data_IF_527436301030
#
_entry.id   IF_527436301030
#
_cell.length_a   1.000
_cell.length_b   1.000
_cell.length_c   1.000
_cell.angle_alpha   90.00
_cell.angle_beta   90.00
_cell.angle_gamma   90.00
#
_symmetry.space_group_name_H-M   'P 1'
#
loop_
_entity.id
_entity.type
_entity.pdbx_description
1 polymer ?
#
# COMPACT_ATOMS: atom_id res chain seq x y z
N UNK A 1 -15.39 -14.77 13.87
CA UNK A 1 -15.34 -15.73 13.12
C UNK A 1 -14.60 -15.67 12.03
N UNK A 2 -13.47 -16.47 12.19
CA UNK A 2 -12.42 -16.70 10.97
C UNK A 2 -12.90 -17.13 9.37
N UNK A 3 -12.16 -16.42 8.63
CA UNK A 3 -12.96 -16.61 7.20
C UNK A 3 -11.65 -17.25 6.56
N UNK A 4 -12.58 -17.57 5.06
CA UNK A 4 -11.28 -19.16 4.05
C UNK A 4 -10.02 -18.23 4.13
N UNK A 5 -10.00 -17.18 4.63
CA UNK A 5 -8.56 -16.25 3.86
C UNK A 5 -7.42 -15.90 5.27
N UNK A 6 -7.94 -15.94 6.43
CA UNK A 6 -7.93 -15.49 7.75
C UNK A 6 -8.34 -15.77 8.93
N UNK A 7 -7.76 -16.87 9.52
CA UNK A 7 -7.71 -17.26 10.63
C UNK A 7 -8.00 -16.10 11.72
N UNK A 8 -7.64 -15.34 11.86
CA UNK A 8 -7.76 -14.09 13.33
C UNK A 8 -9.63 -14.03 13.64
N UNK A 9 -9.47 -14.19 14.86
CA UNK A 9 -10.62 -13.63 15.55
C UNK A 9 -11.01 -11.94 15.83
N UNK A 10 -11.98 -11.34 15.52
CA UNK A 10 -12.54 -10.36 16.19
C UNK A 10 -11.49 -9.85 17.16
N UNK A 11 -11.34 -8.47 16.87
CA UNK A 11 -10.33 -8.21 17.72
C UNK A 11 -8.65 -7.93 17.98
N UNK A 12 -8.56 -9.09 17.42
CA UNK A 12 -6.61 -10.00 16.85
C UNK A 12 -5.95 -8.72 16.50
N UNK A 13 -6.74 -7.97 15.23
CA UNK A 13 -5.93 -7.08 14.48
C UNK A 13 -6.37 -5.68 15.08
N UNK A 14 -5.54 -4.74 14.91
CA UNK A 14 -5.50 -3.09 15.73
C UNK A 14 -6.35 -2.50 14.31
N UNK A 15 -6.49 -1.24 15.24
CA UNK A 15 -7.53 -0.40 14.19
C UNK A 15 -7.28 0.27 12.90
N UNK A 16 -5.39 0.19 12.90
CA UNK A 16 -4.41 0.71 11.67
C UNK A 16 -3.82 -0.70 11.61
N UNK A 17 -3.78 -0.96 10.09
CA UNK A 17 -2.78 -2.38 9.37
C UNK A 17 -2.24 -2.08 8.64
N UNK A 18 -0.78 -1.78 8.53
CA UNK A 18 0.05 -1.79 7.25
C UNK A 18 0.14 -2.81 6.42
N UNK A 19 -0.05 -2.79 5.35
CA UNK A 19 0.03 -3.72 4.07
C UNK A 19 1.14 -4.15 3.27
N UNK A 20 2.07 -4.18 3.21
CA UNK A 20 3.14 -4.95 2.12
C UNK A 20 2.36 -5.72 1.15
N UNK A 21 2.80 -6.07 0.33
CA UNK A 21 2.63 -7.31 -1.11
C UNK A 21 2.88 -8.09 -0.51
N UNK A 22 4.33 -8.14 -0.09
CA UNK A 22 5.28 -9.68 0.23
C UNK A 22 4.72 -9.67 1.88
N UNK A 23 4.39 -10.94 1.89
CA UNK A 23 3.70 -11.40 3.88
C UNK A 23 5.42 -11.54 4.37
N UNK A 24 6.22 -11.97 3.57
CA UNK A 24 7.72 -11.95 4.46
C UNK A 24 8.28 -10.52 4.65
N UNK A 25 7.68 -9.44 3.79
CA UNK A 25 8.12 -8.28 4.24
C UNK A 25 7.09 -8.20 5.68
N UNK A 26 6.24 -8.61 5.72
CA UNK A 26 4.98 -8.08 6.80
C UNK A 26 5.46 -8.99 8.19
N UNK A 27 5.93 -9.70 7.96
CA UNK A 27 6.91 -10.35 9.23
C UNK A 27 7.93 -9.63 9.21
N UNK A 28 8.92 -9.43 8.84
CA UNK A 28 10.12 -8.45 8.81
C UNK A 28 9.66 -7.25 9.41
N UNK A 29 8.56 -6.37 8.97
CA UNK A 29 8.48 -5.21 9.66
C UNK A 29 7.79 -5.77 11.11
N UNK A 30 7.06 -6.71 11.63
CA UNK A 30 6.74 -7.35 12.79
C UNK A 30 7.76 -7.66 13.97
N UNK A 31 8.37 -8.21 13.48
CA UNK A 31 10.24 -8.72 14.29
C UNK A 31 11.10 -7.60 14.53
N UNK A 32 10.98 -6.91 13.78
CA UNK A 32 12.42 -5.47 13.69
C UNK A 32 11.64 -4.31 14.57
N UNK A 33 10.36 -4.27 14.15
CA UNK A 33 9.90 -2.40 14.70
C UNK A 33 8.98 -2.86 16.12
N UNK A 34 8.04 -3.70 15.85
CA UNK A 34 6.83 -4.31 16.80
C UNK A 34 7.41 -4.54 18.00
N UNK A 35 6.79 -4.27 19.27
CA UNK A 35 7.21 -4.59 20.11
C UNK A 35 6.06 -5.79 20.55
N UNK A 36 6.31 -7.42 21.56
CA UNK A 36 5.59 -8.58 21.38
C UNK A 36 4.70 -8.81 20.62
N UNK A 37 5.38 -8.77 19.10
CA UNK A 37 4.52 -9.00 17.57
C UNK A 37 3.98 -10.81 17.98
N UNK A 38 2.86 -10.45 17.60
CA UNK A 38 1.91 -11.94 17.69
C UNK A 38 1.46 -12.40 16.33
N UNK A 39 1.60 -13.27 15.96
CA UNK A 39 1.20 -13.96 14.50
C UNK A 39 -0.42 -14.51 14.81
N UNK A 40 -0.98 -13.94 13.80
CA UNK A 40 -2.67 -13.50 14.36
C UNK A 40 -3.58 -14.40 12.86
N UNK A 41 -2.79 -14.59 11.90
CA UNK A 41 -2.91 -15.14 10.81
C UNK A 41 -1.56 -15.39 9.65
N UNK A 42 -1.88 -16.69 9.38
CA UNK A 42 -1.00 -17.76 8.30
C UNK A 42 -1.47 -18.24 7.20
N UNK A 43 -2.89 -17.94 6.88
CA UNK A 43 -3.84 -18.82 5.48
C UNK A 43 -3.03 -18.40 4.75
N UNK A 44 -2.74 -19.28 3.74
CA UNK A 44 -2.59 -19.41 2.54
C UNK A 44 -1.21 -18.62 2.45
N UNK A 45 0.11 -19.06 3.43
CA UNK A 45 1.36 -18.02 3.62
C UNK A 45 1.16 -16.32 3.60
N UNK A 46 -0.05 -15.79 3.73
CA UNK A 46 -0.28 -14.23 4.44
C UNK A 46 -0.08 -14.33 5.62
N UNK A 47 0.87 -13.97 6.22
CA UNK A 47 1.05 -13.73 7.56
C UNK A 47 0.75 -12.44 7.90
N UNK A 48 0.06 -12.19 9.30
CA UNK A 48 -0.35 -11.24 9.68
C UNK A 48 0.13 -11.38 11.02
N UNK A 49 0.51 -10.09 11.91
CA UNK A 49 0.69 -9.64 13.01
C UNK A 49 0.28 -8.52 13.37
N UNK A 50 0.11 -8.71 14.88
CA UNK A 50 -0.25 -7.35 15.51
C UNK A 50 0.63 -7.54 17.06
N UNK A 51 0.64 -6.03 17.36
CA UNK A 51 1.63 -6.02 18.21
C UNK A 51 1.94 -4.08 18.50
N UNK A 52 2.98 -4.00 19.10
CA UNK A 52 2.64 -2.17 20.03
C UNK A 52 4.35 -1.45 18.97
N UNK A 53 3.86 -0.45 18.42
CA UNK A 53 4.64 0.47 18.15
C UNK A 53 4.52 1.71 18.45
N UNK A 54 5.60 2.47 19.58
CA UNK A 54 5.89 3.37 20.71
C UNK A 54 4.69 3.48 21.68
N UNK A 55 3.87 1.90 21.87
CA UNK A 55 2.99 1.62 23.14
C UNK A 55 1.97 1.60 22.43
N UNK A 56 1.61 2.35 20.53
CA UNK A 56 0.15 2.23 20.29
C UNK A 56 0.06 0.79 19.53
N UNK A 57 -1.41 -0.10 19.84
CA UNK A 57 -1.16 -1.02 19.01
C UNK A 57 -1.69 -1.02 17.71
N UNK A 58 -0.79 -1.53 16.99
CA UNK A 58 -0.44 -1.74 15.56
C UNK A 58 -0.63 -2.87 14.66
N UNK A 59 -1.26 -3.18 13.82
CA UNK A 59 -0.99 -4.47 12.72
C UNK A 59 0.05 -4.64 11.55
N UNK A 60 0.42 -5.58 11.19
CA UNK A 60 0.73 -5.84 9.82
C UNK A 60 0.35 -7.17 8.95
N UNK A 61 0.22 -6.68 7.89
CA UNK A 61 -0.42 -8.01 7.07
C UNK A 61 -0.28 -8.52 5.70
N UNK A 62 0.32 -9.14 5.02
CA UNK A 62 0.85 -9.26 3.76
C UNK A 62 -0.82 -8.80 2.91
N UNK A 63 -0.39 -8.59 1.74
CA UNK A 63 -1.83 -8.42 0.91
C UNK A 63 -2.22 -8.99 -0.07
N UNK A 64 -0.08 -9.96 -0.36
CA UNK A 64 -0.14 -10.39 -2.31
C UNK A 64 -0.23 -9.30 -3.07
N UNK A 65 -0.11 -10.02 -4.33
CA UNK A 65 0.15 -8.85 -5.49
C UNK A 65 -1.27 -8.80 -6.29
N UNK A 66 -1.36 -7.43 -6.86
CA UNK A 66 -2.31 -7.26 -7.38
C UNK A 66 -3.73 -6.96 -6.76
N UNK A 67 -5.29 -6.46 -7.45
CA UNK A 67 -5.71 -5.88 -7.18
C UNK A 67 -6.90 -6.39 -6.76
N UNK A 68 -7.24 -8.39 -6.94
CA UNK A 68 -7.96 -9.40 -6.79
C UNK A 68 -7.65 -9.34 -5.17
N UNK A 69 -5.86 -10.09 -5.54
CA UNK A 69 -5.66 -10.47 -3.78
C UNK A 69 -5.88 -9.05 -2.59
N UNK A 70 -5.31 -7.95 -2.94
CA UNK A 70 -5.37 -7.14 -1.76
C UNK A 70 -7.05 -6.77 -1.79
N UNK A 71 -8.03 -6.89 -2.92
CA UNK A 71 -9.60 -6.69 -2.67
C UNK A 71 -10.27 -8.01 -1.82
N UNK A 72 -9.67 -9.14 -1.86
CA UNK A 72 -10.25 -10.08 -0.62
C UNK A 72 -9.68 -9.79 0.96
N UNK A 73 -8.43 -9.26 0.85
CA UNK A 73 -8.06 -9.34 2.77
C UNK A 73 -8.44 -7.83 2.84
N UNK A 74 -7.90 -6.79 2.30
CA UNK A 74 -8.64 -5.34 2.98
C UNK A 74 -10.50 -5.29 3.45
N UNK A 75 -10.86 -6.20 2.04
CA UNK A 75 -12.52 -5.67 1.99
C UNK A 75 -12.87 -7.01 3.46
N UNK A 76 -12.15 -7.68 3.76
CA UNK A 76 -12.55 -8.65 5.20
C UNK A 76 -12.20 -8.17 6.43
N UNK A 77 -10.49 -6.97 6.39
CA UNK A 77 -9.99 -6.38 7.40
C UNK A 77 -11.28 -5.40 7.91
N UNK A 78 -11.50 -4.45 6.83
CA UNK A 78 -12.42 -3.65 7.19
C UNK A 78 -13.56 -3.88 7.82
N UNK A 79 -14.61 -4.95 6.90
CA UNK A 79 -16.04 -5.55 7.25
C UNK A 79 -15.73 -6.60 8.36
N UNK A 80 -15.09 -6.95 8.67
CA UNK A 80 -15.26 -8.24 9.85
C UNK A 80 -14.56 -8.53 10.74
N UNK A 81 -13.10 -7.82 10.93
CA UNK A 81 -12.14 -7.69 12.22
C UNK A 81 -12.02 -6.19 12.67
N UNK A 82 -13.04 -5.27 11.99
CA UNK A 82 -13.24 -3.88 13.03
C UNK A 82 -12.10 -3.01 12.66
N UNK A 83 -10.85 -3.35 11.45
CA UNK A 83 -9.77 -2.60 11.28
C UNK A 83 -10.70 -1.38 10.69
N UNK A 84 -10.11 0.09 11.08
CA UNK A 84 -10.15 1.65 10.41
C UNK A 84 -9.77 1.89 9.28
N UNK A 85 -8.19 1.72 9.37
CA UNK A 85 -7.28 2.20 8.76
C UNK A 85 -6.40 0.78 7.75
N UNK A 86 -6.15 1.51 6.79
CA UNK A 86 -5.17 0.29 5.64
C UNK A 86 -4.38 1.08 5.58
N UNK A 87 -3.10 1.01 5.61
CA UNK A 87 -1.50 1.74 5.13
C UNK A 87 -1.32 0.51 3.75
N UNK A 88 -1.20 0.71 2.71
CA UNK A 88 -0.37 -0.10 1.98
C UNK A 88 0.79 0.49 1.73
N UNK A 89 1.79 -0.02 1.76
CA UNK A 89 3.57 0.07 1.71
C UNK A 89 4.34 -0.91 1.48
N UNK A 90 4.24 -0.03 -0.33
CA UNK A 90 4.43 -1.14 -1.39
C UNK A 90 5.97 -0.61 -2.09
N UNK A 91 6.46 -1.38 -2.53
CA UNK A 91 7.52 -0.82 -3.62
C UNK A 91 7.00 -0.33 -4.96
N UNK A 92 7.60 0.32 -5.93
CA UNK A 92 7.04 0.61 -7.36
C UNK A 92 8.35 1.13 -8.04
N UNK A 93 7.38 1.04 -9.36
CA UNK A 93 8.44 1.08 -10.79
C UNK A 93 8.47 2.90 -10.76
N UNK A 94 9.58 3.63 -11.06
CA UNK A 94 8.93 5.52 -11.41
C UNK A 94 8.65 5.61 -12.63
N UNK A 95 8.21 6.35 -12.88
CA UNK A 95 7.85 6.81 -14.52
C UNK A 95 8.93 8.27 -14.64
N UNK A 96 9.58 8.96 -13.85
CA UNK A 96 9.75 10.26 -13.98
C UNK A 96 11.34 9.99 -13.14
N UNK A 97 11.75 10.77 -13.64
CA UNK A 97 13.50 11.57 -13.24
C UNK A 97 13.20 12.15 -11.85
N UNK A 98 12.09 12.29 -11.06
CA UNK A 98 11.54 13.59 -9.92
C UNK A 98 11.30 12.23 -8.82
N UNK A 99 11.35 11.07 -8.73
CA UNK A 99 11.45 9.96 -7.64
C UNK A 99 12.59 9.54 -8.50
N UNK A 100 13.49 9.12 -7.06
CA UNK A 100 14.70 7.99 -7.60
C UNK A 100 15.01 6.91 -6.96
N UNK A 101 15.46 5.80 -6.89
CA UNK A 101 15.44 4.57 -5.83
C UNK A 101 15.75 5.00 -4.45
N UNK A 102 14.81 4.56 -3.79
CA UNK A 102 14.55 4.31 -2.29
C UNK A 102 13.67 5.80 -1.84
N UNK A 103 13.38 6.93 -2.86
CA UNK A 103 12.63 7.55 -2.20
C UNK A 103 11.32 7.09 -1.91
N UNK A 104 10.49 7.88 -0.99
CA UNK A 104 8.94 7.60 -0.63
C UNK A 104 8.10 8.40 -1.30
N UNK A 105 7.17 7.96 -1.74
CA UNK A 105 6.15 8.65 -2.51
C UNK A 105 4.91 8.24 -1.51
N UNK A 106 3.71 9.47 -1.29
CA UNK A 106 2.88 9.03 -0.96
C UNK A 106 1.40 9.36 -1.80
N UNK A 107 0.86 8.50 -2.43
CA UNK A 107 -0.39 8.84 -3.45
C UNK A 107 -1.35 9.96 -2.83
N UNK A 108 -1.36 10.83 -3.94
CA UNK A 108 -2.68 11.71 -3.73
C UNK A 108 -3.73 10.89 -4.60
N UNK A 109 -3.62 9.72 -5.67
CA UNK A 109 -4.89 9.49 -6.16
C UNK A 109 -4.46 8.02 -6.71
N UNK A 110 -4.90 6.83 -7.14
CA UNK A 110 -4.38 5.66 -7.53
C UNK A 110 -5.54 5.71 -8.99
N UNK A 111 -4.40 5.50 -10.28
CA UNK A 111 -5.44 5.51 -11.75
C UNK A 111 -5.07 3.93 -11.94
N UNK A 112 -5.96 3.64 -12.50
CA UNK A 112 -6.35 2.05 -13.41
C UNK A 112 -7.27 2.12 -14.63
N UNK A 113 -6.49 1.66 -15.47
CA UNK A 113 -7.51 0.69 -16.79
C UNK A 113 -8.26 -0.58 -16.21
N UNK A 114 -8.54 -1.21 -14.80
CA UNK A 114 -9.21 -2.49 -14.13
C UNK A 114 -10.09 -2.24 -14.41
N UNK A 115 -10.85 -3.08 -14.02
CA UNK A 115 -12.60 -3.21 -14.28
C UNK A 115 -12.79 -3.48 -12.35
N UNK A 116 -11.91 -3.64 -11.77
CA UNK A 116 -12.40 -3.83 -10.36
C UNK A 116 -13.44 -3.05 -10.03
N UNK A 117 -13.48 -1.81 -9.43
CA UNK A 117 -14.35 -1.02 -9.15
C UNK A 117 -15.54 -0.84 -9.83
N UNK A 118 -15.87 -1.31 -11.57
CA UNK A 118 -16.77 -1.81 -11.67
C UNK A 118 -17.56 -3.01 -11.25
N UNK A 119 -16.56 -4.25 -11.39
CA UNK A 119 -17.18 -5.19 -11.48
C UNK A 119 -18.02 -5.25 -9.90
N UNK A 120 -16.93 -4.68 -8.95
CA UNK A 120 -17.15 -4.90 -7.49
C UNK A 120 -18.83 -4.03 -7.12
N UNK A 121 -19.16 -2.62 -7.58
CA UNK A 121 -19.77 -1.63 -6.86
C UNK A 121 -20.33 -0.86 -8.25
N UNK A 122 -20.20 -1.03 -9.42
CA UNK A 122 -20.80 -0.53 -10.49
C UNK A 122 -19.64 1.18 -10.91
N UNK A 123 -19.14 1.62 -10.03
CA UNK A 123 -18.23 2.39 -10.27
C UNK A 123 -17.10 3.12 -11.27
N UNK A 124 -18.05 3.88 -12.11
CA UNK A 124 -16.78 4.01 -13.17
C UNK A 124 -15.65 4.77 -12.93
N UNK A 125 -15.27 5.27 -12.25
CA UNK A 125 -14.40 6.76 -11.90
C UNK A 125 -13.15 5.70 -12.21
N UNK A 126 -12.00 5.80 -13.04
CA UNK A 126 -11.02 5.59 -12.87
C UNK A 126 -9.40 6.23 -12.47
N UNK A 127 -10.10 6.68 -11.60
CA UNK A 127 -9.19 7.12 -10.58
C UNK A 127 -9.69 7.48 -9.04
N UNK A 128 -9.11 6.69 -8.32
CA UNK A 128 -9.47 6.23 -6.84
C UNK A 128 -8.37 6.88 -5.92
N UNK A 129 -9.34 7.90 -4.78
CA UNK A 129 -8.54 8.98 -4.15
C UNK A 129 -8.12 7.98 -2.08
N UNK A 130 -7.17 8.39 -2.06
CA UNK A 130 -6.74 7.74 -0.68
C UNK A 130 -7.72 8.77 0.67
N UNK A 131 -7.37 8.88 1.91
CA UNK A 131 -7.55 9.08 2.71
C UNK A 131 -7.47 10.50 3.14
N UNK A 132 -8.11 11.48 3.05
CA UNK A 132 -7.11 12.80 3.17
C UNK A 132 -6.06 12.52 4.34
N UNK A 133 -7.70 12.69 5.16
CA UNK A 133 -7.13 12.69 7.24
C UNK A 133 -5.42 11.65 7.19
N UNK A 134 -5.99 10.70 6.78
CA UNK A 134 -4.56 9.16 6.54
C UNK A 134 -3.42 10.04 6.10
N UNK A 135 -3.64 10.88 4.68
CA UNK A 135 -2.22 11.11 4.29
C UNK A 135 -2.06 12.40 5.26
N UNK A 136 -2.70 13.24 5.56
CA UNK A 136 -1.93 14.02 6.75
C UNK A 136 -1.42 13.40 7.90
N UNK A 137 -1.90 12.74 8.64
CA UNK A 137 -0.89 11.91 9.22
C UNK A 137 0.16 11.32 8.96
N UNK A 138 0.28 10.80 7.59
CA UNK A 138 1.23 10.39 6.98
C UNK A 138 2.56 11.24 6.91
N UNK A 139 2.14 12.62 6.75
CA UNK A 139 2.57 13.87 6.31
C UNK A 139 3.38 14.04 7.74
N UNK A 140 2.62 14.39 8.35
CA UNK A 140 3.23 14.77 9.74
C UNK A 140 3.81 13.43 10.36
N UNK A 141 3.44 12.60 10.20
CA UNK A 141 4.92 11.21 10.63
C UNK A 141 6.32 11.44 10.17
N UNK A 142 6.22 12.18 8.68
CA UNK A 142 7.04 11.80 7.68
C UNK A 142 8.14 12.97 7.80
N UNK A 143 7.22 14.18 8.86
CA UNK A 143 7.90 15.16 9.24
C UNK A 143 8.69 15.08 10.49
N UNK A 144 7.74 13.98 11.39
CA UNK A 144 8.53 13.80 12.55
C UNK A 144 9.74 13.14 12.28
N UNK A 145 9.58 12.25 11.61
CA UNK A 145 10.63 11.11 11.20
C UNK A 145 11.99 12.04 10.21
N UNK A 146 11.89 13.27 9.75
CA UNK A 146 12.42 13.82 8.96
C UNK A 146 13.08 13.09 7.38
N UNK A 147 11.94 12.53 7.05
CA UNK A 147 11.70 11.82 5.77
C UNK A 147 10.72 12.55 4.68
N UNK A 148 11.28 12.58 3.83
CA UNK A 148 11.40 13.68 2.43
C UNK A 148 10.09 12.41 2.05
N UNK A 149 8.60 13.30 1.73
CA UNK A 149 7.80 12.74 0.45
C UNK A 149 7.65 13.15 -0.98
N UNK A 150 7.83 12.72 -1.68
CA UNK A 150 7.36 12.79 -3.09
C UNK A 150 5.44 12.36 -3.39
N UNK A 151 4.70 14.05 -3.78
CA UNK A 151 3.46 13.38 -3.63
C UNK A 151 3.12 13.42 -5.15
N UNK A 152 2.03 12.58 -5.56
CA UNK A 152 1.55 12.44 -6.92
C UNK A 152 0.54 11.25 -6.61
N UNK A 153 -0.49 11.20 -8.10
CA UNK A 153 -1.07 9.93 -8.57
C UNK A 153 -0.15 8.87 -8.59
N UNK A 154 -0.16 7.57 -8.78
CA UNK A 154 0.14 6.52 -8.86
C UNK A 154 -0.73 5.76 -10.12
N UNK A 155 -0.15 4.59 -10.60
CA UNK A 155 -0.87 4.12 -11.78
C UNK A 155 -1.06 2.49 -11.29
N UNK A 156 -2.18 1.90 -10.66
CA UNK A 156 -2.60 0.42 -10.09
C UNK A 156 -2.54 -0.43 -11.38
N UNK A 157 -1.74 -0.99 -12.08
CA UNK A 157 -1.92 -1.75 -13.22
C UNK A 157 -2.32 -3.22 -12.75
N UNK A 158 -3.28 -4.30 -13.77
CA UNK A 158 -3.21 -5.78 -14.01
C UNK A 158 -2.36 -6.34 -13.88
N UNK A 159 -1.15 -6.00 -14.47
CA UNK A 159 -0.39 -6.59 -15.71
C UNK A 159 1.22 -6.50 -15.17
N UNK A 160 1.75 -6.95 -14.81
CA UNK A 160 3.28 -6.42 -14.44
C UNK A 160 3.79 -6.27 -15.99
N UNK A 161 3.71 -7.84 -16.82
CA UNK A 161 4.48 -7.88 -17.93
C UNK A 161 3.34 -7.20 -19.25
N UNK A 162 3.86 -6.07 -18.99
CA UNK A 162 3.02 -5.87 -21.04
C UNK A 162 3.70 -6.22 -22.06
N UNK A 163 2.96 -6.37 -23.03
CA UNK A 163 3.69 -7.20 -24.63
C UNK A 163 4.29 -5.70 -24.67
N UNK A 164 5.64 -5.65 -25.64
CA UNK A 164 6.62 -4.38 -26.19
C UNK A 164 5.24 -4.13 -26.87
N UNK A 165 5.30 -2.48 -27.26
CA UNK A 165 4.66 -1.71 -28.50
C UNK A 165 6.01 -0.91 -29.13
N UNK A 166 5.58 -0.21 -30.50
CA UNK A 166 6.42 0.30 -30.96
C UNK A 166 5.61 2.08 -30.78
N UNK A 167 4.20 1.80 -30.07
CA UNK A 167 4.06 2.98 -30.02
C UNK A 167 4.85 4.36 -29.53
N UNK A 168 4.36 5.66 -29.65
CA UNK A 168 4.84 6.72 -29.31
C UNK A 168 4.07 7.73 -28.75
N UNK A 169 4.18 8.69 -27.84
CA UNK A 169 4.53 8.13 -26.86
C UNK A 169 4.20 6.71 -26.19
N UNK A 170 5.21 6.21 -25.45
CA UNK A 170 4.73 5.15 -24.62
C UNK A 170 3.56 5.09 -23.73
N UNK A 171 2.87 4.03 -23.49
CA UNK A 171 2.04 3.60 -22.39
C UNK A 171 2.19 4.81 -20.79
N UNK A 172 3.05 4.08 -20.58
CA UNK A 172 3.59 4.63 -19.07
C UNK A 172 3.82 6.61 -19.18
N UNK A 173 4.52 6.88 -20.69
CA UNK A 173 4.95 8.46 -21.03
C UNK A 173 3.12 8.98 -20.66
N UNK A 174 2.34 8.44 -21.44
CA UNK A 174 1.15 8.96 -21.70
C UNK A 174 0.32 9.31 -20.43
N UNK A 175 0.35 8.10 -19.05
CA UNK A 175 0.05 8.06 -17.92
C UNK A 175 0.94 8.94 -17.17
N UNK A 176 2.10 9.10 -17.51
CA UNK A 176 2.89 10.13 -16.27
C UNK A 176 2.15 11.60 -17.08
N UNK A 177 1.66 11.77 -18.23
CA UNK A 177 1.73 13.19 -18.73
C UNK A 177 0.35 13.60 -18.88
N UNK A 178 -0.47 12.70 -19.16
CA UNK A 178 -2.03 13.10 -18.72
C UNK A 178 -3.17 12.32 -17.79
N UNK A 179 -2.18 11.33 -17.01
CA UNK A 179 -3.03 11.25 -15.49
C UNK A 179 -2.02 11.57 -14.43
N UNK A 180 -0.74 12.36 -14.55
CA UNK A 180 -0.45 12.93 -13.48
C UNK A 180 0.56 11.18 -12.84
N UNK A 181 0.61 10.64 -13.18
CA UNK A 181 1.07 8.96 -12.42
C UNK A 181 2.86 9.20 -12.48
N UNK A 182 3.29 9.13 -11.05
CA UNK A 182 4.86 9.39 -10.82
C UNK A 182 5.24 8.01 -11.25
N UNK A 183 4.51 6.71 -10.64
CA UNK A 183 4.90 5.47 -10.41
C UNK A 183 3.76 4.64 -10.69
N UNK A 184 4.28 3.52 -10.77
CA UNK A 184 3.06 1.96 -11.26
C UNK A 184 3.26 0.77 -10.01
N UNK A 185 2.17 0.50 -9.53
CA UNK A 185 2.17 -0.56 -8.34
C UNK A 185 0.94 -1.59 -8.98
N UNK A 186 0.17 -2.32 -8.46
CA UNK A 186 -0.73 -3.20 -8.54
C UNK A 186 -2.10 -3.53 -7.69
N UNK A 187 -2.04 -2.36 -6.59
CA UNK A 187 -3.10 -2.69 -5.52
C UNK A 187 -3.48 -1.67 -5.11
N UNK A 188 -3.46 -0.27 -5.69
CA UNK A 188 -3.96 0.66 -4.31
C UNK A 188 -5.38 1.10 -4.80
N UNK A 189 -5.21 0.75 -6.41
CA UNK A 189 -6.69 1.57 -6.63
C UNK A 189 -8.09 0.75 -5.93
N UNK A 190 -7.57 -0.58 -5.51
CA UNK A 190 -8.79 -2.07 -5.63
C UNK A 190 -8.90 -1.43 -3.95
N UNK A 191 -7.66 -1.02 -3.19
CA UNK A 191 -7.67 -0.60 -2.08
C UNK A 191 -8.85 0.56 -1.46
N UNK A 192 -8.42 1.85 -2.41
CA UNK A 192 -9.27 2.78 -1.53
C UNK A 192 -10.48 2.94 -2.27
N UNK A 193 -10.81 2.22 -3.28
CA UNK A 193 -11.96 1.76 -3.47
C UNK A 193 -12.72 1.31 -2.48
N UNK A 194 -12.31 0.24 -2.39
CA UNK A 194 -13.30 -0.94 -0.77
C UNK A 194 -13.13 0.50 0.44
N UNK A 195 -12.08 1.02 0.74
CA UNK A 195 -12.17 1.81 1.74
C UNK A 195 -13.48 2.35 1.60
N UNK A 196 -13.29 3.37 0.37
CA UNK A 196 -14.77 3.97 0.15
C UNK A 196 -15.87 3.62 0.15
N UNK A 197 -16.29 2.42 -0.53
CA UNK A 197 -17.37 1.90 -0.35
C UNK A 197 -17.72 1.07 1.13
N UNK A 198 -16.59 1.30 1.71
CA UNK A 198 -16.75 0.54 3.26
C UNK A 198 -16.76 1.63 4.14
N UNK A 199 -16.78 2.87 3.71
CA UNK A 199 -16.55 3.97 4.51
C UNK A 199 -15.37 4.10 5.67
N UNK A 200 -14.34 3.46 5.26
CA UNK A 200 -13.54 3.63 6.16
C UNK A 200 -12.39 4.16 5.32
N UNK A 201 -10.87 4.05 6.34
CA UNK A 201 -9.95 4.98 5.39
C UNK A 201 -8.35 4.14 4.76
N UNK A 202 -7.85 4.54 3.82
CA UNK A 202 -6.93 4.14 3.13
C UNK A 202 -5.73 5.13 2.52
N UNK A 203 -4.61 4.66 2.65
CA UNK A 203 -3.92 5.83 2.15
C UNK A 203 -2.87 4.46 1.68
N UNK A 204 -1.70 5.13 0.34
CA UNK A 204 -0.42 4.16 0.13
C UNK A 204 0.78 5.10 0.32
N UNK A 205 1.75 4.39 0.83
CA UNK A 205 2.84 4.76 0.43
C UNK A 205 3.93 3.61 -0.43
N UNK A 206 4.44 4.70 -1.41
CA UNK A 206 5.36 2.86 -1.68
C UNK A 206 7.15 3.70 -1.47
N UNK A 207 7.53 2.33 -1.86
CA UNK A 207 9.77 3.21 -1.93
C UNK A 207 9.73 2.92 -3.56
N UNK A 208 10.65 3.41 -4.22
CA UNK A 208 10.84 3.02 -5.64
C UNK A 208 11.72 2.39 -5.86
N UNK A 209 11.57 1.08 -6.25
CA UNK A 209 12.54 0.34 -6.71
C UNK A 209 13.26 0.01 -7.55
N UNK A 210 13.01 0.66 -9.46
CA UNK A 210 13.28 0.31 -10.14
C UNK A 210 12.51 1.87 -10.60
N UNK A 211 12.94 1.62 -12.24
CA UNK A 211 12.57 2.92 -13.07
C UNK A 211 12.39 2.74 -14.54
N UNK A 212 11.58 3.58 -14.78
CA UNK A 212 11.17 2.97 -16.44
C UNK A 212 12.25 4.45 -17.19
N UNK A 213 12.63 5.14 -16.52
CA UNK A 213 13.45 6.46 -17.18
C UNK A 213 14.70 6.25 -16.97
N UNK A 214 15.51 4.90 -15.96
CA UNK A 214 16.73 4.94 -15.88
C UNK A 214 16.93 3.72 -15.31
N UNK A 215 17.63 2.88 -16.19
CA UNK A 215 18.19 1.38 -15.74
C UNK A 215 18.68 1.09 -14.45
N UNK A 216 18.43 1.87 -13.56
CA UNK A 216 18.10 1.46 -12.07
C UNK A 216 17.33 0.13 -11.48
N UNK A 217 17.76 -0.48 -10.57
CA UNK A 217 16.85 -1.49 -9.97
C UNK A 217 17.23 -2.11 -8.85
N UNK A 218 16.36 -2.31 -8.19
CA UNK A 218 16.44 -3.19 -6.61
C UNK A 218 16.47 -4.33 -6.51
N UNK A 219 17.59 -5.05 -5.62
CA UNK A 219 17.13 -6.85 -5.60
C UNK A 219 16.12 -7.16 -4.57
N UNK A 220 15.74 -7.91 -4.91
CA UNK A 220 14.87 -8.63 -3.89
C UNK A 220 15.04 -8.80 -1.92
N UNK A 221 16.30 -9.00 -2.04
CA UNK A 221 16.85 -8.56 -0.81
C UNK A 221 16.67 -7.43 -0.36
N UNK A 222 16.85 -6.43 -1.04
CA UNK A 222 16.78 -4.66 -0.79
C UNK A 222 15.34 -4.46 -0.72
N UNK A 223 14.53 -4.54 -1.60
CA UNK A 223 13.20 -4.98 -1.34
C UNK A 223 11.82 -5.07 -0.53
N UNK A 224 13.06 -6.61 0.30
CA UNK A 224 12.35 -7.00 1.52
C UNK A 224 12.98 -6.38 3.12
N UNK A 225 14.18 -5.65 2.55
CA UNK A 225 14.12 -5.23 4.09
C UNK A 225 14.72 -3.79 4.28
N UNK A 226 15.13 -3.07 3.22
CA UNK A 226 15.84 -2.08 2.99
C UNK A 226 15.03 -0.31 2.83
N UNK A 227 13.41 -1.23 2.53
CA UNK A 227 12.32 0.05 2.76
C UNK A 227 12.38 0.67 3.92
N UNK A 228 13.17 1.15 4.97
CA UNK A 228 12.76 1.24 6.48
C UNK A 228 12.23 2.72 6.24
N UNK A 229 12.50 3.68 5.68
CA UNK A 229 12.23 4.83 5.71
C UNK A 229 10.76 4.75 5.25
N UNK A 230 10.05 4.57 4.51
CA UNK A 230 8.64 4.17 4.34
C UNK A 230 8.03 3.44 5.54
N UNK A 231 8.46 2.71 6.04
CA UNK A 231 7.80 1.73 7.23
C UNK A 231 7.95 2.45 8.71
N UNK A 232 8.98 3.13 8.80
CA UNK A 232 9.05 4.41 10.16
C UNK A 232 7.57 5.50 9.82
N UNK A 233 7.44 5.68 8.27
CA UNK A 233 6.25 6.70 8.13
C UNK A 233 5.21 6.22 8.68
N UNK A 234 4.97 5.16 7.72
CA UNK A 234 3.72 4.21 8.67
C UNK A 234 3.79 3.71 9.86
N UNK A 235 4.42 3.71 10.56
CA UNK A 235 4.50 3.20 11.93
C UNK A 235 4.09 4.22 12.53
N UNK A 236 4.53 5.65 12.59
CA UNK A 236 4.62 6.47 13.22
C UNK A 236 3.22 6.80 13.32
N UNK A 237 2.51 6.74 12.03
CA UNK A 237 0.86 7.44 11.91
C UNK A 237 0.32 7.61 12.68
N UNK A 238 -0.37 6.38 13.74
CA UNK A 238 -0.99 6.78 14.91
C UNK A 238 -0.99 8.07 15.79
N UNK A 239 0.33 8.60 15.80
CA UNK A 239 0.58 9.29 16.83
C UNK A 239 -0.31 10.63 16.10
N UNK A 240 -0.30 10.85 14.91
CA UNK A 240 -1.20 11.94 14.50
C UNK A 240 -2.16 11.83 13.32
N UNK A 241 -3.36 10.99 14.06
CA UNK A 241 -4.51 10.30 13.49
C UNK A 241 -5.54 10.98 14.98
N UNK A 242 -6.34 11.46 14.93
CA UNK A 242 -7.61 11.96 15.62
C UNK A 242 -8.05 10.86 15.78
N UNK A 243 -8.25 10.51 17.30
CA UNK A 243 -9.31 9.80 17.43
C UNK A 243 -11.05 10.23 17.66
#
# INVERSE_FOLDING_TARGET
MSTPHNRAEKGDFAKTVLMPGDPLRAKFIAETFLEDPRLVTDVRGMYGYTGTYQGRPISVMGSGMGMPSIGIYSYELFSQYGVENIIRIGSAGSYTDKAKLFDVVLATGAYSESNYAVTQSGDTDDIQTPSAALNDALRASAKAAGIPLIEGNIHSSDVFYRQPSDEKPTYWEKLRDEKGCLAVEMESFALFHNARVLGKRAACLLTISDSFVSPEITTAEQRQTSFTAMMKVALGVDAFLEM
#
